data_IF_853233344789
#
_entry.id   IF_853233344789
#
_cell.length_a   1.000
_cell.length_b   1.000
_cell.length_c   1.000
_cell.angle_alpha   90.00
_cell.angle_beta   90.00
_cell.angle_gamma   90.00
#
_symmetry.space_group_name_H-M   'P 1'
#
loop_
_entity.id
_entity.type
_entity.pdbx_description
1 polymer ?
#
# COMPACT_ATOMS: atom_id res chain seq x y z
N UNK A 1 4.52 -2.78 15.23
CA UNK A 1 3.27 -3.43 16.37
C UNK A 1 3.91 -2.41 17.67
N UNK A 2 5.31 -2.25 18.06
CA UNK A 2 6.20 -1.19 18.83
C UNK A 2 5.45 0.02 18.40
N UNK A 3 5.68 0.74 17.46
CA UNK A 3 4.83 1.82 17.56
C UNK A 3 3.53 2.18 18.20
N UNK A 4 2.67 0.73 18.44
CA UNK A 4 1.17 1.31 18.68
C UNK A 4 0.97 0.40 20.46
N UNK A 5 2.86 0.01 20.71
CA UNK A 5 2.33 -0.66 21.80
C UNK A 5 1.96 0.58 23.05
N UNK A 6 2.46 1.55 23.29
CA UNK A 6 2.16 2.58 24.53
C UNK A 6 0.94 3.05 24.54
N UNK A 7 0.14 2.76 23.54
CA UNK A 7 -1.57 3.34 23.01
C UNK A 7 -2.61 1.88 23.56
N UNK A 8 -1.90 0.67 22.98
CA UNK A 8 -2.70 -0.62 23.39
C UNK A 8 -2.08 -1.94 23.49
N UNK A 9 -1.13 -1.93 25.13
CA UNK A 9 -0.15 -2.92 25.58
C UNK A 9 -0.66 -4.52 25.24
N UNK A 10 -1.87 -4.48 25.61
CA UNK A 10 -2.31 -5.84 26.01
C UNK A 10 -2.72 -6.17 24.48
N UNK A 11 -3.51 -5.35 23.26
CA UNK A 11 -3.77 -5.74 22.14
C UNK A 11 -2.46 -5.87 21.70
N UNK A 12 -1.31 -5.51 21.23
CA UNK A 12 -0.11 -5.50 20.43
C UNK A 12 0.84 -6.64 20.62
N UNK A 13 0.43 -6.72 22.12
CA UNK A 13 1.22 -8.10 22.66
C UNK A 13 0.86 -9.50 22.09
N UNK A 14 -0.45 -9.55 22.37
CA UNK A 14 -1.15 -10.79 21.99
C UNK A 14 -1.01 -10.74 20.29
N UNK A 15 -1.35 -9.76 19.88
CA UNK A 15 -0.92 -9.76 17.99
C UNK A 15 0.47 -10.25 17.89
N UNK A 16 1.33 -10.11 18.42
CA UNK A 16 2.78 -10.13 18.07
C UNK A 16 3.33 -11.47 18.56
N UNK A 17 2.67 -11.77 19.37
CA UNK A 17 2.98 -13.06 20.12
C UNK A 17 2.47 -14.49 18.66
N UNK A 18 1.13 -14.20 18.06
CA UNK A 18 0.11 -14.83 17.23
C UNK A 18 1.42 -14.92 16.15
N UNK A 19 1.76 -13.74 15.34
CA UNK A 19 2.52 -13.38 14.37
C UNK A 19 4.07 -13.77 14.47
N UNK A 20 4.13 -13.86 15.63
CA UNK A 20 5.80 -14.47 15.86
C UNK A 20 6.94 -13.13 15.31
N UNK A 21 6.45 -12.15 15.14
CA UNK A 21 7.00 -10.61 15.32
C UNK A 21 8.56 -10.31 15.94
N UNK A 22 8.35 -10.97 17.20
CA UNK A 22 9.54 -10.89 18.21
C UNK A 22 9.49 -12.30 19.04
N UNK A 23 10.89 -12.71 18.42
CA UNK A 23 11.42 -13.81 18.69
C UNK A 23 12.42 -13.93 20.45
N UNK A 24 12.56 -12.35 20.80
CA UNK A 24 13.32 -12.37 21.88
C UNK A 24 13.01 -12.23 23.66
N UNK A 25 11.68 -11.92 23.08
CA UNK A 25 10.67 -11.55 24.71
C UNK A 25 9.39 -10.59 24.51
N UNK A 26 8.57 -10.04 25.57
CA UNK A 26 7.60 -8.96 25.30
C UNK A 26 7.78 -7.70 24.80
N UNK A 27 6.81 -7.17 24.17
CA UNK A 27 6.99 -5.74 23.37
C UNK A 27 7.33 -5.22 24.20
N UNK A 28 7.03 -4.82 25.84
CA UNK A 28 7.54 -3.63 26.57
C UNK A 28 8.80 -3.86 26.67
N UNK A 29 9.46 -4.69 26.42
CA UNK A 29 11.19 -4.78 26.85
C UNK A 29 11.85 -4.41 25.82
N UNK A 30 11.08 -4.77 24.19
CA UNK A 30 11.85 -4.27 23.22
C UNK A 30 12.54 -2.83 22.82
N UNK A 31 13.73 -3.07 22.14
CA UNK A 31 13.88 -1.49 21.83
C UNK A 31 13.00 -0.77 20.92
N UNK A 32 13.08 0.64 21.36
CA UNK A 32 11.96 1.67 20.02
C UNK A 32 12.72 1.72 18.78
N UNK A 33 11.94 1.44 17.65
CA UNK A 33 12.45 1.71 16.46
C UNK A 33 13.27 2.56 16.21
N UNK A 34 14.61 2.48 15.38
CA UNK A 34 15.19 3.43 14.88
C UNK A 34 14.97 3.51 13.40
N UNK A 35 15.13 5.07 13.19
CA UNK A 35 14.90 5.26 11.52
C UNK A 35 16.18 5.31 11.25
N UNK A 36 15.90 3.91 10.07
CA UNK A 36 17.38 4.38 9.07
C UNK A 36 17.18 4.70 7.35
N UNK A 37 17.79 5.16 7.12
CA UNK A 37 17.89 5.89 5.69
C UNK A 37 18.24 5.44 4.69
N UNK A 38 18.44 3.90 4.83
CA UNK A 38 18.53 3.29 4.21
C UNK A 38 16.95 2.76 3.57
N UNK A 39 15.82 2.72 3.99
CA UNK A 39 14.98 2.50 3.91
C UNK A 39 13.83 3.65 3.74
N UNK A 40 14.91 4.21 2.82
CA UNK A 40 14.36 5.85 2.40
C UNK A 40 14.13 6.01 0.90
N UNK A 41 13.27 5.35 0.19
CA UNK A 41 12.82 5.34 -1.04
C UNK A 41 11.89 5.98 -2.27
N UNK A 42 12.68 7.50 -2.39
CA UNK A 42 11.95 8.73 -2.91
C UNK A 42 11.33 8.06 -4.17
N UNK A 43 11.75 7.38 -4.64
CA UNK A 43 10.94 7.33 -6.46
C UNK A 43 10.68 6.35 -6.53
N UNK A 44 10.19 5.19 -5.34
CA UNK A 44 9.50 4.17 -5.83
C UNK A 44 7.95 4.72 -4.56
N UNK A 45 8.18 5.21 -3.71
CA UNK A 45 7.20 5.98 -2.91
C UNK A 45 6.91 7.11 -4.28
N UNK A 46 7.23 7.58 -5.20
CA UNK A 46 6.44 8.47 -6.16
C UNK A 46 5.64 7.68 -7.01
N UNK A 47 6.06 6.75 -7.74
CA UNK A 47 5.58 6.10 -8.21
C UNK A 47 4.32 5.11 -7.84
N UNK A 48 4.36 4.43 -6.38
CA UNK A 48 3.26 3.64 -5.44
C UNK A 48 2.11 4.81 -5.86
N UNK A 49 2.53 6.20 -4.83
CA UNK A 49 1.83 7.38 -4.83
C UNK A 49 0.87 7.43 -6.17
N UNK A 50 1.48 7.55 -7.58
CA UNK A 50 0.63 7.54 -8.40
C UNK A 50 -0.03 6.83 -8.66
N UNK A 51 0.32 5.05 -8.69
CA UNK A 51 -0.20 4.03 -9.14
C UNK A 51 -1.52 4.35 -8.04
N UNK A 52 -2.08 4.50 -6.63
CA UNK A 52 -2.88 4.90 -6.01
C UNK A 52 -3.87 5.60 -6.65
N UNK A 53 -3.25 6.94 -6.81
CA UNK A 53 -3.88 8.12 -7.78
C UNK A 53 -4.75 7.93 -8.86
N UNK A 54 -4.24 6.80 -9.72
CA UNK A 54 -4.30 6.36 -10.97
C UNK A 54 -5.70 5.56 -10.61
N UNK A 55 -5.57 4.70 -9.90
CA UNK A 55 -6.47 3.65 -9.24
C UNK A 55 -7.58 4.47 -8.46
N UNK A 56 -7.83 5.36 -8.13
CA UNK A 56 -8.65 6.23 -7.04
C UNK A 56 -9.52 7.01 -8.81
N UNK A 57 -8.50 7.29 -9.15
CA UNK A 57 -9.39 7.82 -10.36
C UNK A 57 -10.43 6.87 -11.18
N UNK A 58 -9.87 5.97 -11.62
CA UNK A 58 -10.66 5.39 -12.03
C UNK A 58 -11.86 4.55 -11.05
N UNK A 59 -11.76 3.64 -9.99
CA UNK A 59 -12.65 3.69 -9.42
C UNK A 59 -14.10 5.00 -9.30
N UNK A 60 -13.30 6.03 -8.98
CA UNK A 60 -14.63 7.14 -9.00
C UNK A 60 -14.96 7.33 -10.51
N UNK A 61 -14.69 7.31 -11.69
CA UNK A 61 -15.31 7.47 -12.90
C UNK A 61 -15.92 6.17 -13.28
N UNK A 62 -16.00 4.85 -12.87
CA UNK A 62 -16.70 4.06 -12.40
C UNK A 62 -18.24 4.59 -11.75
N UNK A 63 -17.75 4.57 -10.84
CA UNK A 63 -19.04 5.07 -9.53
C UNK A 63 -19.71 6.29 -10.10
N UNK A 64 -19.24 7.27 -10.44
CA UNK A 64 -19.80 8.30 -11.61
C UNK A 64 -20.58 7.84 -13.20
N UNK A 65 -20.23 6.85 -13.76
CA UNK A 65 -20.88 6.35 -14.47
C UNK A 65 -21.85 4.74 -13.87
N UNK A 66 -22.11 4.36 -12.89
CA UNK A 66 -23.17 3.43 -11.69
C UNK A 66 -22.74 2.27 -12.37
N UNK A 67 -21.49 1.98 -12.80
CA UNK A 67 -20.87 0.50 -13.33
C UNK A 67 -20.42 -0.59 -12.39
N UNK A 68 -21.08 -1.90 -12.14
CA UNK A 68 -20.85 -2.73 -11.23
C UNK A 68 -19.40 -3.45 -11.41
N UNK A 69 -18.44 -3.28 -10.16
CA UNK A 69 -17.63 -4.10 -9.89
C UNK A 69 -17.19 -5.12 -11.09
N UNK A 70 -18.00 -6.46 -10.94
CA UNK A 70 -17.59 -6.91 -11.99
C UNK A 70 -18.03 -7.14 -13.53
N UNK A 71 -18.08 -5.74 -13.64
CA UNK A 71 -17.92 -5.32 -15.57
C UNK A 71 -16.67 -4.95 -15.78
N UNK A 72 -16.03 -5.40 -16.94
CA UNK A 72 -14.64 -4.59 -17.27
C UNK A 72 -15.34 -4.00 -18.43
N UNK A 73 -14.92 -2.48 -18.24
CA UNK A 73 -14.71 -1.59 -18.96
C UNK A 73 -13.63 -1.10 -19.60
N UNK A 74 -13.62 -0.86 -21.11
CA UNK A 74 -12.77 -0.05 -21.27
C UNK A 74 -11.90 0.85 -21.33
N UNK A 75 -10.57 0.92 -20.63
CA UNK A 75 -10.02 2.41 -19.92
C UNK A 75 -8.74 2.79 -20.85
N UNK A 76 -9.18 3.92 -21.45
CA UNK A 76 -8.08 4.80 -22.37
C UNK A 76 -7.04 5.67 -21.68
N UNK A 77 -5.97 5.47 -21.17
CA UNK A 77 -5.01 6.42 -20.74
C UNK A 77 -4.22 7.40 -21.54
N UNK A 78 -5.00 8.84 -21.77
CA UNK A 78 -3.92 9.44 -22.59
C UNK A 78 -3.12 10.35 -21.93
N UNK A 79 -2.06 10.30 -22.75
CA UNK A 79 -0.78 11.46 -22.03
C UNK A 79 0.17 10.84 -21.18
N UNK A 80 0.32 9.42 -21.23
CA UNK A 80 0.92 8.71 -20.81
C UNK A 80 2.47 9.09 -21.05
N UNK A 81 3.41 9.54 -20.02
CA UNK A 81 4.72 9.74 -20.32
C UNK A 81 5.35 8.42 -20.22
N UNK A 82 7.08 8.10 -20.74
CA UNK A 82 7.41 7.11 -20.50
C UNK A 82 7.80 5.97 -19.54
N UNK A 83 7.69 6.82 -18.46
CA UNK A 83 7.52 6.06 -16.96
C UNK A 83 6.73 5.60 -16.90
N UNK A 84 4.79 6.51 -16.96
CA UNK A 84 4.12 6.14 -16.72
C UNK A 84 3.53 4.87 -17.62
N UNK A 85 4.30 4.64 -18.87
CA UNK A 85 3.78 3.36 -19.37
C UNK A 85 4.47 2.37 -18.95
N UNK A 86 5.61 2.74 -18.37
CA UNK A 86 6.80 1.11 -17.45
C UNK A 86 6.00 0.78 -16.21
N UNK A 87 5.49 1.75 -15.28
CA UNK A 87 4.44 1.38 -14.06
C UNK A 87 3.28 1.10 -14.70
N UNK A 88 2.33 0.91 -15.62
CA UNK A 88 1.48 0.30 -15.94
C UNK A 88 1.16 -0.85 -16.60
N UNK A 89 2.55 -1.07 -17.45
CA UNK A 89 3.25 -2.30 -17.74
C UNK A 89 3.34 -3.47 -17.06
N UNK A 90 3.91 -3.01 -15.76
CA UNK A 90 4.47 -3.42 -14.44
C UNK A 90 3.53 -3.87 -12.93
N UNK A 91 2.44 -2.87 -13.58
CA UNK A 91 1.11 -3.43 -12.77
C UNK A 91 0.37 -3.94 -13.12
N UNK A 92 0.10 -4.01 -14.31
CA UNK A 92 -1.17 -4.26 -15.13
C UNK A 92 -1.96 -5.23 -15.05
N UNK A 93 -1.60 -5.95 -13.76
CA UNK A 93 -2.48 -7.02 -13.58
C UNK A 93 -3.20 -6.60 -12.25
N UNK A 94 -2.54 -5.64 -11.66
CA UNK A 94 -3.54 -5.04 -10.35
C UNK A 94 -5.10 -4.11 -10.93
N UNK A 95 -3.93 -3.52 -11.73
CA UNK A 95 -5.38 -2.43 -12.57
C UNK A 95 -5.98 -3.39 -13.41
N UNK A 96 -5.97 -4.10 -13.69
CA UNK A 96 -6.96 -5.34 -14.48
C UNK A 96 -7.86 -5.31 -13.25
N UNK A 97 -7.90 -5.87 -12.32
CA UNK A 97 -8.79 -6.68 -11.52
C UNK A 97 -9.05 -5.45 -10.56
N UNK A 98 -9.85 -4.23 -11.20
CA UNK A 98 -10.09 -3.38 -10.58
C UNK A 98 -11.78 -2.82 -10.80
#
# INVERSE_FOLDING_TARGET
MLLLHPFMPYVTEEISHQMKFNKASHLILSEWPKFDKSYFFSDEEAEINWLVKCISTIRSARSEMQIANDIQFPIEICGADQKSKDIISTHLDIIKNL
#
